data_IF_208098282483
#
_entry.id   IF_208098282483
#
_cell.length_a   1.000
_cell.length_b   1.000
_cell.length_c   1.000
_cell.angle_alpha   90.00
_cell.angle_beta   90.00
_cell.angle_gamma   90.00
#
_symmetry.space_group_name_H-M   'P 1'
#
loop_
_entity.id
_entity.type
_entity.pdbx_description
1 polymer ?
#
# COMPACT_ATOMS: atom_id res chain seq x y z
N UNK A 1 -0.86 -14.06 -5.70
CA UNK A 1 -1.97 -12.66 -5.92
C UNK A 1 -1.23 -12.28 -7.45
N UNK A 2 -1.73 -11.65 -7.90
CA UNK A 2 -1.10 -10.43 -9.29
C UNK A 2 -0.80 -8.98 -8.27
N UNK A 3 -0.28 -8.26 -8.38
CA UNK A 3 0.44 -7.00 -7.89
C UNK A 3 -1.05 -5.92 -8.20
N UNK A 4 -1.38 -5.75 -9.40
CA UNK A 4 -2.76 -5.15 -9.77
C UNK A 4 -3.97 -5.85 -8.79
N UNK A 5 -4.14 -7.26 -9.05
CA UNK A 5 -5.22 -7.72 -7.84
C UNK A 5 -4.95 -7.19 -6.88
N UNK A 6 -4.02 -7.32 -6.23
CA UNK A 6 -3.56 -7.06 -4.16
C UNK A 6 -4.11 -5.72 -4.54
N UNK A 7 -3.79 -4.43 -5.74
CA UNK A 7 -3.93 -3.62 -5.39
C UNK A 7 -5.29 -2.89 -5.27
N UNK A 8 -6.24 -3.69 -6.24
CA UNK A 8 -7.64 -2.94 -6.51
C UNK A 8 -8.39 -3.61 -5.29
N UNK A 9 -7.95 -4.62 -4.95
CA UNK A 9 -8.26 -4.99 -3.69
C UNK A 9 -8.38 -4.16 -2.18
N UNK A 10 -7.17 -3.76 -2.18
CA UNK A 10 -6.84 -2.82 -1.08
C UNK A 10 -7.33 -1.45 -1.27
N UNK A 11 -7.30 -0.99 -2.48
CA UNK A 11 -8.15 0.65 -2.31
C UNK A 11 -9.57 0.28 -2.46
N UNK A 12 -10.22 -0.65 -2.42
CA UNK A 12 -11.82 -0.90 -2.44
C UNK A 12 -11.90 -0.68 -0.91
N UNK A 13 -11.12 -0.69 0.02
CA UNK A 13 -11.19 -0.70 2.03
C UNK A 13 -10.91 0.76 2.06
N UNK A 14 -12.27 1.07 2.49
CA UNK A 14 -12.24 2.66 3.45
C UNK A 14 -10.87 2.63 4.48
N UNK A 15 -9.92 3.46 4.95
CA UNK A 15 -8.80 4.19 5.68
C UNK A 15 -8.48 4.99 5.38
N UNK A 16 -9.62 5.68 5.67
CA UNK A 16 -9.28 7.26 5.54
C UNK A 16 -8.78 7.68 6.99
N UNK A 17 -7.65 8.99 7.35
CA UNK A 17 -7.26 9.37 8.60
C UNK A 17 -7.87 10.24 8.69
N UNK A 18 -8.32 11.05 10.03
CA UNK A 18 -8.97 11.97 10.60
C UNK A 18 -7.74 13.34 11.38
N UNK A 19 -7.62 14.22 11.07
CA UNK A 19 -6.52 14.91 11.52
C UNK A 19 -7.06 15.51 12.63
N UNK A 20 -8.32 15.42 13.10
CA UNK A 20 -9.25 15.92 14.46
C UNK A 20 -9.66 14.86 15.32
N UNK A 21 -9.11 13.52 14.58
CA UNK A 21 -9.44 12.73 16.08
C UNK A 21 -8.12 12.84 17.23
N UNK A 22 -8.79 12.03 18.25
CA UNK A 22 -7.58 12.84 19.34
C UNK A 22 -7.17 11.04 19.13
N UNK A 23 -8.14 10.00 18.65
CA UNK A 23 -7.88 8.62 18.91
C UNK A 23 -6.65 8.25 18.05
N UNK A 24 -6.14 7.13 18.69
CA UNK A 24 -4.71 6.41 17.50
C UNK A 24 -5.36 4.61 17.39
N UNK A 25 -4.99 4.91 15.59
CA UNK A 25 -4.99 5.43 14.99
C UNK A 25 -6.55 6.23 14.74
N UNK A 26 -6.38 7.13 14.04
CA UNK A 26 -7.32 8.43 13.69
C UNK A 26 -8.66 8.15 13.52
N UNK A 27 -8.80 7.14 12.92
CA UNK A 27 -10.29 6.26 12.46
C UNK A 27 -10.10 4.92 12.52
N UNK A 28 -10.65 4.20 13.23
CA UNK A 28 -11.46 3.19 13.35
C UNK A 28 -11.22 1.69 12.11
N UNK A 29 -11.51 2.56 11.08
CA UNK A 29 -11.50 1.83 9.97
C UNK A 29 -10.32 1.48 9.19
N UNK A 30 -9.00 1.83 9.96
CA UNK A 30 -7.75 1.17 9.28
C UNK A 30 -7.53 0.16 9.88
N UNK A 31 -8.34 0.03 11.50
CA UNK A 31 -7.84 -1.11 11.62
C UNK A 31 -8.75 -2.67 11.04
N UNK A 32 -9.25 -3.12 10.40
CA UNK A 32 -9.82 -3.92 9.68
C UNK A 32 -8.96 -4.30 8.66
N UNK A 33 -8.59 -3.30 7.62
CA UNK A 33 -7.14 -3.28 6.92
C UNK A 33 -6.38 -3.96 7.30
N UNK A 34 -5.54 -3.43 8.72
CA UNK A 34 -4.45 -3.83 9.08
C UNK A 34 -4.58 -5.11 9.79
N UNK A 35 -5.76 -6.12 10.29
CA UNK A 35 -6.49 -7.25 10.68
C UNK A 35 -6.25 -7.89 9.36
N UNK A 36 -6.46 -7.94 8.05
CA UNK A 36 -6.31 -8.04 6.78
C UNK A 36 -4.92 -8.28 5.88
N UNK A 37 -4.19 -7.35 6.12
CA UNK A 37 -2.63 -7.43 5.60
C UNK A 37 -1.95 -8.65 6.58
N UNK A 38 -2.06 -8.23 8.23
CA UNK A 38 -2.00 -9.54 9.21
C UNK A 38 -2.27 -10.95 8.75
N UNK A 39 -3.35 -11.06 8.31
CA UNK A 39 -3.90 -12.49 7.65
C UNK A 39 -3.45 -12.83 6.70
N UNK A 40 -2.95 -11.72 5.40
CA UNK A 40 -2.60 -12.15 4.39
C UNK A 40 -1.16 -12.72 4.60
N UNK A 41 -0.04 -11.76 5.34
CA UNK A 41 1.14 -12.37 5.53
C UNK A 41 1.52 -13.32 6.10
N UNK A 42 0.79 -14.07 7.35
CA UNK A 42 0.73 -14.84 7.75
C UNK A 42 0.52 -16.41 6.34
N UNK A 43 -1.18 -16.03 5.65
CA UNK A 43 -1.09 -16.97 4.73
C UNK A 43 -0.18 -17.53 3.91
N UNK A 44 0.70 -16.64 3.64
CA UNK A 44 1.86 -16.32 2.54
C UNK A 44 3.02 -16.82 3.08
N UNK A 45 3.63 -16.96 4.83
CA UNK A 45 4.30 -17.54 5.17
C UNK A 45 5.40 -16.94 5.66
N UNK A 46 5.15 -15.67 5.71
CA UNK A 46 5.71 -14.65 6.72
C UNK A 46 6.26 -14.80 8.26
N UNK A 47 7.46 -14.77 9.21
CA UNK A 47 7.35 -14.95 10.27
C UNK A 47 7.07 -14.00 10.87
N UNK A 48 6.40 -14.26 12.22
CA UNK A 48 6.28 -13.47 13.30
C UNK A 48 5.49 -12.15 13.03
N UNK A 49 4.78 -12.61 12.10
CA UNK A 49 3.58 -11.50 11.52
C UNK A 49 2.38 -11.55 13.00
N UNK A 50 2.19 -10.21 13.55
CA UNK A 50 1.94 -9.43 14.58
C UNK A 50 0.87 -7.96 13.93
N UNK A 51 -0.17 -7.56 14.16
CA UNK A 51 -0.85 -6.57 14.20
C UNK A 51 -0.54 -6.19 15.68
N UNK A 52 -0.31 -4.94 16.01
CA UNK A 52 -0.64 -5.05 17.52
C UNK A 52 -1.73 -3.80 17.74
N UNK A 53 -1.71 -3.34 19.25
CA UNK A 53 -3.21 -2.85 19.90
C UNK A 53 -2.87 -1.81 18.90
N UNK A 54 -2.41 -0.79 18.80
CA UNK A 54 -2.09 0.42 17.96
C UNK A 54 -1.99 0.35 16.85
N UNK A 55 -2.39 -0.86 15.88
CA UNK A 55 -2.46 -0.76 14.40
C UNK A 55 -1.36 -1.01 13.31
N UNK A 56 -0.11 -1.20 13.52
CA UNK A 56 0.80 -1.58 13.14
C UNK A 56 1.01 -2.83 12.55
N UNK A 57 1.62 -3.36 11.39
CA UNK A 57 1.27 -4.51 11.49
C UNK A 57 3.12 -5.06 10.81
N UNK A 58 3.40 -5.85 11.58
CA UNK A 58 4.78 -6.20 11.18
C UNK A 58 4.93 -7.48 10.61
N UNK A 59 6.19 -7.91 9.85
CA UNK A 59 6.32 -9.00 9.66
C UNK A 59 8.13 -9.74 8.93
N UNK A 60 7.87 -10.74 9.10
CA UNK A 60 9.32 -11.17 8.44
C UNK A 60 9.85 -12.25 7.45
N UNK A 61 10.47 -11.50 6.59
CA UNK A 61 11.40 -12.68 5.53
C UNK A 61 12.06 -13.00 6.01
N UNK A 62 12.69 -14.52 7.00
CA UNK A 62 14.14 -14.74 7.14
C UNK A 62 15.15 -15.10 6.14
N UNK A 63 16.30 -14.60 6.01
CA UNK A 63 17.77 -14.35 5.06
C UNK A 63 17.47 -15.95 4.49
N UNK A 64 17.64 -16.07 3.13
CA UNK A 64 18.08 -17.27 2.53
C UNK A 64 19.43 -17.49 2.17
N UNK A 65 19.84 -18.61 1.42
CA UNK A 65 21.32 -18.77 1.41
C UNK A 65 22.42 -18.73 1.86
N UNK A 66 23.87 -17.69 1.03
CA UNK A 66 24.33 -17.47 1.54
C UNK A 66 24.51 -16.34 2.48
N UNK A 67 23.20 -15.69 2.18
CA UNK A 67 23.43 -13.69 3.16
C UNK A 67 22.62 -13.87 4.17
N UNK A 68 22.51 -14.87 5.42
CA UNK A 68 21.97 -15.01 6.62
C UNK A 68 23.03 -13.99 7.53
N UNK A 69 24.23 -13.60 6.88
CA UNK A 69 25.07 -12.92 7.73
C UNK A 69 24.86 -11.38 7.09
N UNK A 70 23.99 -10.95 6.18
CA UNK A 70 23.64 -9.54 5.70
C UNK A 70 23.14 -8.90 7.00
N UNK A 71 22.98 -7.17 6.37
CA UNK A 71 22.38 -6.49 7.27
C UNK A 71 20.68 -6.51 7.10
N UNK A 72 20.02 -6.46 8.06
CA UNK A 72 18.87 -6.52 7.81
C UNK A 72 18.03 -5.02 6.64
N UNK A 73 17.16 -5.53 5.84
CA UNK A 73 16.37 -4.58 5.55
C UNK A 73 14.69 -4.47 5.68
N UNK A 74 14.29 -2.90 5.75
CA UNK A 74 13.17 -2.80 5.68
C UNK A 74 12.51 -2.58 5.37
N UNK A 75 11.20 -2.53 4.58
CA UNK A 75 9.79 -1.70 3.75
C UNK A 75 8.69 -1.40 4.69
N UNK A 76 9.05 -0.10 4.61
CA UNK A 76 7.58 0.39 5.18
C UNK A 76 6.53 0.97 3.70
N UNK A 77 5.05 1.24 4.47
CA UNK A 77 4.51 1.53 3.89
C UNK A 77 2.63 2.13 4.36
N UNK A 78 2.47 2.75 4.25
CA UNK A 78 1.37 3.67 5.08
C UNK A 78 0.24 3.16 4.69
N UNK A 79 -1.11 2.65 5.59
CA UNK A 79 -2.45 1.75 5.47
C UNK A 79 -3.25 2.75 4.95
N UNK A 80 -3.24 4.51 5.56
CA UNK A 80 -4.27 5.25 5.38
C UNK A 80 -4.55 6.38 4.34
N UNK A 81 -5.53 6.72 3.82
CA UNK A 81 -5.17 7.64 2.67
C UNK A 81 -5.74 9.05 3.24
N UNK A 82 -5.37 9.96 2.30
CA UNK A 82 -5.45 11.29 2.69
C UNK A 82 -6.78 11.65 3.24
N UNK A 83 -7.26 12.72 3.96
CA UNK A 83 -8.69 13.46 4.70
C UNK A 83 -8.79 14.80 3.71
N UNK A 84 -8.17 14.74 2.63
CA UNK A 84 -8.19 15.88 1.37
C UNK A 84 -9.52 16.01 0.62
N UNK A 85 -9.73 14.53 0.45
CA UNK A 85 -10.85 14.68 -0.74
C UNK A 85 -11.90 13.16 -0.27
N UNK A 86 -12.71 12.83 -0.09
CA UNK A 86 -13.87 11.72 0.10
C UNK A 86 -12.51 10.21 -0.36
N UNK A 87 -12.34 9.31 0.28
CA UNK A 87 -12.08 7.92 0.19
C UNK A 87 -11.91 7.01 -0.43
N UNK A 88 -14.02 7.27 0.00
CA UNK A 88 -15.02 5.68 -0.22
C UNK A 88 -16.33 6.12 -0.70
N UNK A 89 -16.89 5.26 -1.35
CA UNK A 89 -16.56 4.31 -2.00
C UNK A 89 -15.57 4.27 -2.96
N UNK A 90 -14.34 3.66 -3.02
CA UNK A 90 -13.63 4.13 -4.32
C UNK A 90 -14.22 2.88 -5.88
N UNK A 91 -14.32 3.29 -6.75
CA UNK A 91 -14.89 2.62 -7.99
C UNK A 91 -13.32 2.59 -8.97
N UNK A 92 -12.36 1.62 -8.65
CA UNK A 92 -11.22 1.95 -9.15
C UNK A 92 -11.46 0.98 -10.45
N UNK A 93 -11.21 1.03 -11.65
CA UNK A 93 -10.78 0.36 -12.78
C UNK A 93 -9.42 0.62 -13.47
N UNK A 94 -9.08 0.05 -14.27
CA UNK A 94 -7.83 -0.29 -15.35
C UNK A 94 -8.51 0.24 -16.68
N UNK A 95 -7.94 1.39 -16.98
CA UNK A 95 -7.15 1.66 -18.70
C UNK A 95 -6.34 1.23 -19.18
N UNK A 96 -6.53 -0.07 -19.81
CA UNK A 96 -5.48 -0.86 -20.67
C UNK A 96 -4.81 0.00 -22.08
N UNK A 97 -3.79 -0.04 -21.80
CA UNK A 97 -2.95 0.98 -23.13
C UNK A 97 -3.78 2.26 -23.67
N UNK A 98 -3.20 3.04 -22.75
CA UNK A 98 -3.53 4.58 -23.00
C UNK A 98 -3.25 5.07 -23.70
N UNK A 99 -4.01 5.84 -24.58
CA UNK A 99 -3.58 6.14 -25.81
C UNK A 99 -3.28 7.41 -26.21
N UNK A 100 -3.43 8.46 -24.83
CA UNK A 100 -2.77 9.81 -25.13
C UNK A 100 -3.72 11.01 -24.71
N UNK A 101 -4.84 10.35 -24.88
CA UNK A 101 -6.67 11.18 -25.02
C UNK A 101 -6.67 11.36 -23.78
N UNK A 102 -8.31 12.57 -23.72
CA UNK A 102 -9.08 11.92 -22.37
C UNK A 102 -9.35 11.04 -21.65
N UNK A 103 -9.29 10.29 -20.77
CA UNK A 103 -9.58 9.60 -19.88
C UNK A 103 -11.81 9.93 -19.29
N UNK A 104 -12.28 9.56 -20.05
CA UNK A 104 -13.70 9.94 -19.45
C UNK A 104 -13.62 8.99 -18.18
N UNK A 105 -13.71 9.24 -16.64
CA UNK A 105 -13.72 9.04 -15.57
C UNK A 105 -15.31 8.94 -15.39
N UNK A 106 -16.13 9.71 -15.29
CA UNK A 106 -17.12 9.53 -14.78
C UNK A 106 -18.31 10.38 -15.83
N UNK A 107 -19.40 9.53 -16.29
CA UNK A 107 -20.06 10.30 -17.59
C UNK A 107 -21.20 10.76 -17.42
N UNK A 108 -21.49 10.49 -15.69
CA UNK A 108 -22.97 11.29 -15.00
C UNK A 108 -22.50 12.45 -15.29
N UNK A 109 -21.69 12.59 -14.42
CA UNK A 109 -20.82 14.19 -13.68
C UNK A 109 -19.82 14.38 -15.13
N UNK A 110 -19.80 13.97 -15.71
CA UNK A 110 -18.70 14.65 -16.96
C UNK A 110 -17.76 14.60 -16.64
N UNK A 111 -16.85 14.24 -15.65
CA UNK A 111 -15.27 13.83 -15.47
C UNK A 111 -14.61 13.47 -15.76
N UNK A 112 -13.52 14.07 -16.44
CA UNK A 112 -12.30 13.58 -17.54
C UNK A 112 -11.15 14.04 -16.58
N UNK A 113 -10.47 12.88 -17.24
CA UNK A 113 -9.18 13.18 -16.73
C UNK A 113 -8.38 13.64 -17.99
N UNK A 114 -8.30 14.50 -17.85
CA UNK A 114 -7.12 14.97 -19.54
C UNK A 114 -5.62 15.49 -18.98
N UNK A 115 -4.85 15.07 -20.62
CA UNK A 115 -3.83 15.81 -20.71
C UNK A 115 -3.60 17.00 -20.57
N UNK A 116 -4.25 17.89 -21.27
CA UNK A 116 -4.29 19.86 -21.29
C UNK A 116 -4.52 19.78 -19.95
N UNK A 117 -4.78 19.17 -18.83
CA UNK A 117 -5.06 19.72 -17.46
C UNK A 117 -3.42 19.30 -16.54
N UNK A 118 -3.42 17.60 -17.06
CA UNK A 118 -2.43 16.73 -16.61
C UNK A 118 -1.40 16.62 -17.68
N UNK A 119 -0.29 17.22 -18.02
CA UNK A 119 0.47 17.16 -19.42
C UNK A 119 1.20 15.41 -18.84
N UNK A 120 1.57 15.44 -17.84
CA UNK A 120 2.14 14.16 -17.32
C UNK A 120 1.73 13.35 -17.82
N UNK A 121 0.29 12.88 -18.14
CA UNK A 121 -0.45 11.69 -18.98
C UNK A 121 0.55 11.46 -20.05
N UNK A 122 0.98 12.20 -20.60
CA UNK A 122 1.43 12.00 -22.13
C UNK A 122 2.59 10.93 -21.74
N UNK A 123 3.22 10.85 -20.45
CA UNK A 123 4.36 10.23 -20.40
C UNK A 123 4.04 8.32 -20.09
N UNK A 124 2.53 7.72 -20.40
CA UNK A 124 1.74 6.33 -19.88
C UNK A 124 1.08 6.28 -20.98
N UNK A 125 1.27 7.21 -22.16
CA UNK A 125 0.77 6.55 -23.54
C UNK A 125 1.28 5.17 -23.37
N UNK A 126 0.30 3.80 -23.97
CA UNK A 126 0.90 2.95 -24.27
C UNK A 126 0.65 1.95 -22.53
N UNK A 127 0.30 2.44 -21.69
CA UNK A 127 0.70 1.60 -20.47
C UNK A 127 -0.67 1.64 -20.15
N UNK A 128 -0.69 0.90 -19.10
CA UNK A 128 -2.13 0.48 -18.29
C UNK A 128 -1.78 1.68 -16.87
N UNK A 129 -3.07 2.43 -17.00
CA UNK A 129 -3.57 2.87 -16.16
C UNK A 129 -4.32 2.73 -14.84
N UNK A 130 -4.59 2.66 -13.58
CA UNK A 130 -5.39 2.84 -12.44
C UNK A 130 -6.22 4.18 -12.42
N UNK A 131 -7.42 4.09 -12.74
CA UNK A 131 -7.97 5.38 -12.19
C UNK A 131 -9.70 5.00 -11.70
N UNK A 132 -10.17 5.94 -10.79
CA UNK A 132 -11.39 5.83 -10.25
C UNK A 132 -12.04 6.82 -10.97
N UNK A 133 -13.58 6.78 -10.73
CA UNK A 133 -15.15 7.96 -11.32
C UNK A 133 -14.14 8.87 -10.70
N UNK A 134 -13.39 9.56 -10.52
CA UNK A 134 -13.49 10.86 -9.86
C UNK A 134 -14.04 11.39 -8.84
N UNK A 135 -14.78 10.89 -8.44
CA UNK A 135 -15.63 11.11 -7.33
C UNK A 135 -14.61 10.63 -6.05
N UNK A 136 -14.11 10.39 -5.87
CA UNK A 136 -12.77 9.80 -4.47
C UNK A 136 -11.45 9.73 -5.29
N UNK A 137 -10.52 9.69 -4.03
CA UNK A 137 -9.12 9.83 -4.21
C UNK A 137 -9.09 7.85 -4.67
N UNK A 138 -7.76 7.56 -5.60
CA UNK A 138 -7.60 6.26 -5.43
C UNK A 138 -7.05 5.43 -4.02
N UNK A 139 -6.23 6.21 -3.29
CA UNK A 139 -5.60 5.75 -2.81
C UNK A 139 -3.95 4.95 -3.28
N UNK A 140 -3.80 5.72 -3.53
CA UNK A 140 -2.38 4.73 -4.49
C UNK A 140 -1.17 4.69 -3.49
N UNK A 141 -1.27 6.38 -3.13
CA UNK A 141 -0.67 6.78 -1.93
C UNK A 141 -1.30 6.17 -1.00
N UNK A 142 -0.75 5.29 0.04
CA UNK A 142 -0.08 4.01 -0.43
C UNK A 142 0.07 2.68 -0.43
N UNK A 143 -1.16 2.43 -0.94
CA UNK A 143 -1.43 1.03 -0.76
C UNK A 143 -0.94 0.54 -1.70
N UNK A 144 -0.66 1.24 -3.06
CA UNK A 144 0.15 1.12 -4.07
C UNK A 144 1.52 -0.03 -3.56
N UNK A 145 2.41 0.73 -2.55
CA UNK A 145 3.63 0.07 -2.01
C UNK A 145 3.35 -0.95 -1.05
N UNK A 146 1.98 -0.84 -0.06
CA UNK A 146 1.72 -2.15 0.28
C UNK A 146 1.14 -3.39 -0.77
N UNK A 147 1.26 -2.98 -1.79
CA UNK A 147 0.64 -4.28 -3.02
C UNK A 147 2.18 -4.55 -3.55
N UNK A 148 2.73 -3.75 -3.62
CA UNK A 148 4.38 -4.14 -4.45
C UNK A 148 5.13 -5.04 -3.71
N UNK A 149 5.10 -4.74 -2.56
CA UNK A 149 6.28 -4.75 -0.68
C UNK A 149 5.59 -6.34 -0.50
N UNK A 150 3.98 -6.56 -0.61
CA UNK A 150 3.21 -7.69 -0.28
C UNK A 150 3.73 -8.86 -1.94
N UNK A 151 3.66 -8.05 -3.13
CA UNK A 151 4.20 -8.93 -4.14
C UNK A 151 5.30 -9.60 -4.36
N UNK A 152 6.70 -8.47 -3.62
CA UNK A 152 7.50 -8.67 -4.19
C UNK A 152 8.52 -9.96 -2.57
N UNK A 153 7.49 -9.95 -1.43
CA UNK A 153 7.58 -11.28 -0.51
C UNK A 153 7.32 -12.21 -0.68
N UNK A 154 5.93 -12.12 -1.29
CA UNK A 154 5.37 -13.38 -1.89
C UNK A 154 6.08 -13.92 -2.75
N UNK A 155 6.40 -13.47 -3.67
CA UNK A 155 7.58 -13.77 -5.14
C UNK A 155 9.12 -14.43 -4.35
N UNK A 156 9.66 -13.94 -3.50
CA UNK A 156 10.60 -14.44 -2.80
C UNK A 156 10.22 -15.75 -1.80
N UNK A 157 9.46 -15.78 -1.27
CA UNK A 157 9.37 -17.03 -0.48
C UNK A 157 8.64 -18.29 -1.83
N UNK A 158 8.18 -17.72 -3.09
CA UNK A 158 7.70 -18.90 -3.75
C UNK A 158 9.25 -19.24 -4.26
N UNK A 159 10.39 -18.62 -4.51
CA UNK A 159 11.79 -18.58 -5.40
C UNK A 159 13.03 -18.89 -3.87
N UNK A 160 12.72 -19.62 -3.53
CA UNK A 160 13.62 -19.69 -1.95
C UNK A 160 15.39 -20.07 -2.21
N UNK A 161 15.31 -20.46 -3.59
CA UNK A 161 16.72 -19.85 -4.78
C UNK A 161 17.20 -18.81 -4.25
N UNK A 162 16.43 -17.88 -4.92
CA UNK A 162 17.20 -16.26 -4.70
C UNK A 162 17.28 -15.49 -3.44
N UNK A 163 18.72 -15.59 -3.15
CA UNK A 163 19.80 -15.48 -2.15
C UNK A 163 19.07 -13.66 -1.91
N UNK A 164 18.51 -13.87 -0.28
CA UNK A 164 18.31 -12.26 -0.05
C UNK A 164 18.61 -12.20 1.74
N UNK A 165 19.09 -11.13 1.97
CA UNK A 165 18.85 -11.10 3.71
C UNK A 165 17.61 -10.45 4.51
N UNK A 166 17.52 -10.97 5.41
CA UNK A 166 16.50 -10.72 6.35
C UNK A 166 15.89 -9.45 5.77
N UNK A 167 14.52 -9.43 5.90
CA UNK A 167 13.69 -8.30 5.77
C UNK A 167 12.54 -8.09 6.43
N UNK A 168 12.19 -6.89 6.47
CA UNK A 168 11.24 -7.00 7.50
C UNK A 168 10.20 -5.75 6.80
N UNK A 169 9.03 -6.37 7.04
CA UNK A 169 7.89 -5.39 6.51
C UNK A 169 6.70 -4.39 7.26
N UNK A 170 6.70 -3.46 7.48
CA UNK A 170 6.11 -2.44 8.36
C UNK A 170 5.05 -1.99 8.16
N UNK A 171 4.20 -1.89 8.44
CA UNK A 171 2.63 -1.28 7.74
C UNK A 171 2.35 -0.30 8.81
N UNK A 172 2.13 0.91 8.73
CA UNK A 172 1.68 2.51 9.65
C UNK A 172 0.44 2.76 9.23
N UNK A 173 -0.23 3.06 10.62
CA UNK A 173 -1.54 4.20 10.50
C UNK A 173 -1.48 5.30 10.37
N UNK A 174 -1.81 6.14 9.88
CA UNK A 174 -2.27 7.78 10.31
C UNK A 174 -0.72 8.34 9.94
N UNK A 175 -0.13 8.11 8.71
CA UNK A 175 1.02 8.52 8.11
C UNK A 175 0.33 10.34 7.59
N UNK A 176 -0.99 10.32 6.82
CA UNK A 176 -1.37 11.89 6.19
C UNK A 176 -1.60 12.40 7.19
N UNK A 177 -2.04 12.24 8.45
CA UNK A 177 -2.21 13.31 9.48
C UNK A 177 -1.02 13.54 10.32
N UNK A 178 0.16 13.25 10.05
CA UNK A 178 1.80 13.35 10.75
C UNK A 178 1.62 12.77 11.71
N UNK A 179 1.22 11.30 11.58
CA UNK A 179 1.53 10.60 13.31
C UNK A 179 1.89 9.12 12.84
N UNK A 180 2.53 8.45 11.77
CA UNK A 180 2.62 7.47 10.85
C UNK A 180 3.99 6.59 12.09
N UNK A 181 4.37 7.80 12.78
CA UNK A 181 5.29 7.21 13.75
C UNK A 181 5.56 7.11 15.38
N UNK A 182 4.06 7.69 15.26
CA UNK A 182 3.91 7.97 16.46
C UNK A 182 4.04 7.01 17.93
N UNK A 183 4.00 5.35 17.39
CA UNK A 183 3.58 4.59 18.17
C UNK A 183 4.46 3.50 17.64
N UNK A 184 5.31 3.44 16.43
CA UNK A 184 5.99 2.56 16.04
C UNK A 184 7.18 2.11 16.72
N UNK A 185 7.38 0.52 16.92
CA UNK A 185 8.32 -0.55 17.56
C UNK A 185 9.44 -0.63 17.01
N UNK A 186 10.63 0.28 16.91
CA UNK A 186 11.78 0.04 16.21
C UNK A 186 12.85 -1.37 16.49
N UNK A 187 11.87 -1.84 17.70
CA UNK A 187 12.79 -3.17 18.35
C UNK A 187 12.42 -4.11 17.36
N UNK A 188 11.12 -3.90 16.56
CA UNK A 188 10.61 -5.06 15.73
C UNK A 188 11.08 -4.72 14.14
N UNK A 189 12.09 -3.55 13.79
CA UNK A 189 12.79 -3.61 12.69
C UNK A 189 14.18 -3.15 12.85
N UNK A 190 14.50 -4.91 12.93
CA UNK A 190 15.82 -5.19 12.87
C UNK A 190 16.55 -5.01 11.85
N UNK A 191 16.98 -3.70 11.14
CA UNK A 191 17.45 -3.77 9.87
C UNK A 191 18.48 -2.40 9.90
N UNK A 192 19.06 -2.36 9.28
CA UNK A 192 20.24 -1.37 9.01
C UNK A 192 20.08 -0.52 8.13
N UNK A 193 18.75 -0.68 6.95
CA UNK A 193 18.38 0.50 6.05
C UNK A 193 16.55 -0.08 5.78
N UNK A 194 16.04 1.06 5.85
CA UNK A 194 14.52 0.98 5.32
C UNK A 194 14.31 2.03 4.36
N UNK A 195 13.25 1.89 3.96
CA UNK A 195 12.73 2.92 2.74
C UNK A 195 11.42 2.72 2.66
#
# INVERSE_FOLDING_TARGET
MKVQERFLKYVSIDTQSDPSSPQFPSTPTQIPFADMLAQEMKAMGLSQVERDSTGYVYGHLPATGSAHSSSGLAFLAHMDVSPDAPAAPVKARIVTSYDGGDILLNPEKKIFLSPADYPVLGQYQGQDLFVTDGTTLLGGDDKAGIAEILTAAEYLLQHPKIPHGPITLCFTPDEEVGRGVDHIDLSRIPAAFAY
#
